data_IF_211490971191
#
_entry.id   IF_211490971191
#
_cell.length_a   1.000
_cell.length_b   1.000
_cell.length_c   1.000
_cell.angle_alpha   90.00
_cell.angle_beta   90.00
_cell.angle_gamma   90.00
#
_symmetry.space_group_name_H-M   'P 1'
#
loop_
_entity.id
_entity.type
_entity.pdbx_description
1 polymer ?
#
# COMPACT_ATOMS: atom_id res chain seq x y z
N UNK A 1 41.10 20.41 8.20
CA UNK A 1 40.53 18.74 8.31
C UNK A 1 39.01 19.39 7.99
N UNK A 2 38.53 18.67 6.89
CA UNK A 2 37.15 18.69 6.33
C UNK A 2 36.07 17.58 6.75
N UNK A 3 35.10 18.02 7.37
CA UNK A 3 34.66 16.51 8.16
C UNK A 3 32.94 16.81 6.90
N UNK A 4 33.64 15.97 6.31
CA UNK A 4 32.13 15.28 4.64
C UNK A 4 31.20 15.26 5.53
N UNK A 5 30.03 16.12 5.88
CA UNK A 5 28.88 15.55 5.99
C UNK A 5 28.17 14.44 4.57
N UNK A 6 27.67 13.28 5.40
CA UNK A 6 27.10 12.51 4.98
C UNK A 6 25.82 12.97 3.70
N UNK A 7 25.39 12.77 2.70
CA UNK A 7 24.08 12.94 1.48
C UNK A 7 22.97 12.87 2.29
N UNK A 8 22.26 13.20 2.22
CA UNK A 8 20.75 12.55 2.63
C UNK A 8 20.35 11.99 1.60
N UNK A 9 19.68 10.38 0.97
CA UNK A 9 19.37 10.07 -0.07
C UNK A 9 18.10 10.31 -0.44
N UNK A 10 17.79 10.90 -1.54
CA UNK A 10 16.61 11.69 -2.45
C UNK A 10 15.05 10.85 -1.77
N UNK A 11 14.42 11.01 -1.11
CA UNK A 11 13.06 10.41 -0.84
C UNK A 11 11.88 9.84 -2.26
N UNK A 12 11.18 9.32 -1.33
CA UNK A 12 10.40 8.43 -2.38
C UNK A 12 8.92 9.53 -2.68
N UNK A 13 9.60 9.85 -3.94
CA UNK A 13 8.35 10.52 -4.61
C UNK A 13 7.57 10.11 -5.51
N UNK A 14 6.33 8.67 -4.58
CA UNK A 14 5.27 8.69 -6.27
C UNK A 14 4.21 9.74 -6.47
N UNK A 15 4.22 9.97 -7.84
CA UNK A 15 3.34 11.00 -8.41
C UNK A 15 3.33 10.44 -9.49
N UNK A 16 1.55 9.88 -9.51
CA UNK A 16 1.11 9.55 -11.14
C UNK A 16 0.30 10.85 -11.73
N UNK A 17 1.32 10.92 -12.71
CA UNK A 17 1.09 12.38 -14.00
C UNK A 17 -0.16 12.38 -14.35
N UNK A 18 -1.04 11.41 -14.39
CA UNK A 18 -2.17 11.40 -15.32
C UNK A 18 -3.76 11.89 -13.87
N UNK A 19 -3.70 13.20 -14.35
CA UNK A 19 -5.14 13.69 -14.16
C UNK A 19 -5.24 15.40 -14.51
N UNK A 20 -6.61 15.08 -15.62
CA UNK A 20 -6.79 16.72 -16.07
C UNK A 20 -8.34 15.82 -17.05
N UNK A 21 -9.36 16.21 -16.63
CA UNK A 21 -10.29 17.28 -16.82
C UNK A 21 -11.38 17.42 -16.13
N UNK A 22 -11.69 18.80 -15.24
CA UNK A 22 -12.38 19.78 -15.43
C UNK A 22 -13.97 19.49 -15.77
N UNK A 23 -15.19 20.09 -15.29
CA UNK A 23 -15.41 21.44 -14.15
C UNK A 23 -16.38 21.95 -13.90
N UNK A 24 -17.32 22.13 -13.20
CA UNK A 24 -18.30 23.40 -13.42
C UNK A 24 -19.28 23.23 -11.64
N UNK A 25 -18.91 24.28 -10.92
CA UNK A 25 -20.17 25.04 -10.31
C UNK A 25 -21.03 24.92 -9.60
N UNK A 26 -21.32 25.75 -8.93
CA UNK A 26 -22.49 25.69 -7.19
C UNK A 26 -24.09 26.32 -7.60
N UNK A 27 -24.64 25.92 -6.31
CA UNK A 27 -24.76 27.12 -5.19
C UNK A 27 -25.55 26.67 -3.73
N UNK A 28 -24.96 27.58 -3.27
CA UNK A 28 -25.83 28.31 -1.90
C UNK A 28 -26.26 27.72 -0.94
N UNK A 29 -25.65 28.15 0.44
CA UNK A 29 -25.97 28.22 1.66
C UNK A 29 -26.86 27.84 2.34
N UNK A 30 -26.40 26.56 3.19
CA UNK A 30 -27.21 26.41 4.51
C UNK A 30 -26.59 25.61 5.41
N UNK A 31 -26.71 26.33 7.03
CA UNK A 31 -26.01 26.12 8.10
C UNK A 31 -26.79 24.93 8.79
N UNK A 32 -26.56 23.30 8.63
CA UNK A 32 -26.92 22.96 9.81
C UNK A 32 -25.56 21.84 9.91
N UNK A 33 -25.28 21.99 11.26
CA UNK A 33 -24.13 21.38 12.12
C UNK A 33 -24.51 19.64 12.12
N UNK A 34 -24.31 19.00 10.67
CA UNK A 34 -24.57 18.02 10.55
C UNK A 34 -22.99 17.32 10.85
N UNK A 35 -22.88 16.18 12.47
CA UNK A 35 -21.78 15.60 12.22
C UNK A 35 -21.80 14.57 11.39
N UNK A 36 -21.43 14.54 10.35
CA UNK A 36 -21.18 13.90 8.91
C UNK A 36 -20.56 12.69 9.75
N UNK A 37 -21.30 11.36 10.06
CA UNK A 37 -20.82 10.12 9.89
C UNK A 37 -20.58 9.60 8.65
N UNK A 38 -18.69 10.10 8.74
CA UNK A 38 -17.86 10.06 7.58
C UNK A 38 -17.74 8.77 7.80
N UNK A 39 -18.93 7.85 6.50
CA UNK A 39 -18.76 6.11 6.15
C UNK A 39 -16.98 5.93 5.85
N UNK A 40 -16.73 5.62 7.12
CA UNK A 40 -15.49 4.93 6.29
C UNK A 40 -15.30 3.84 5.58
N UNK A 41 -15.30 3.99 4.55
CA UNK A 41 -15.42 2.76 3.82
C UNK A 41 -14.24 2.23 3.97
N UNK A 42 -14.20 0.79 5.38
CA UNK A 42 -13.54 0.33 5.69
C UNK A 42 -13.25 -1.12 5.00
N UNK A 43 -13.17 -1.25 3.68
CA UNK A 43 -13.86 -2.69 2.59
C UNK A 43 -12.56 -2.15 1.45
N UNK A 44 -11.65 -0.97 1.42
CA UNK A 44 -10.62 -1.14 0.41
C UNK A 44 -9.31 -1.74 0.79
N UNK A 45 -8.84 -2.45 -0.86
CA UNK A 45 -7.60 -3.24 -0.48
C UNK A 45 -6.32 -2.06 -0.38
N UNK A 46 -6.04 -1.53 0.97
CA UNK A 46 -4.82 -0.83 1.13
C UNK A 46 -3.56 -1.32 0.88
N UNK A 47 -2.32 -0.81 0.53
CA UNK A 47 -1.04 -1.70 -0.03
C UNK A 47 -0.80 -2.57 0.94
N UNK A 48 -0.86 -2.33 2.36
CA UNK A 48 -0.14 -2.69 3.41
C UNK A 48 -0.96 -4.69 3.89
N UNK A 49 -2.22 -4.69 2.96
CA UNK A 49 -2.78 -5.90 2.87
C UNK A 49 -2.12 -6.96 1.75
N UNK A 50 -1.19 -6.10 0.94
CA UNK A 50 -0.16 -7.42 0.25
C UNK A 50 0.61 -8.33 0.66
N UNK A 51 1.56 -7.31 1.96
CA UNK A 51 2.35 -8.23 2.48
C UNK A 51 1.48 -9.57 3.99
N UNK A 52 0.52 -9.81 3.71
CA UNK A 52 -0.38 -10.57 4.88
C UNK A 52 -1.35 -11.53 3.75
N UNK A 53 -1.19 -11.83 2.64
CA UNK A 53 -2.22 -11.90 1.71
C UNK A 53 -1.19 -13.04 0.51
N UNK A 54 -1.52 -14.29 1.36
CA UNK A 54 -0.76 -15.49 -0.23
C UNK A 54 -1.54 -16.25 -0.49
N UNK A 55 -1.44 -17.22 -1.87
CA UNK A 55 -2.17 -17.77 -2.27
C UNK A 55 -2.72 -18.96 -1.72
N UNK A 56 -4.34 -18.75 -1.67
CA UNK A 56 -5.58 -19.19 -1.01
C UNK A 56 -5.52 -20.78 -1.34
N UNK A 57 -5.18 -21.68 -2.64
CA UNK A 57 -4.74 -23.13 -3.53
C UNK A 57 -3.93 -23.61 -2.19
N UNK A 58 -4.56 -24.70 -1.52
CA UNK A 58 -3.77 -25.90 -0.96
C UNK A 58 -2.69 -26.46 -1.04
N UNK A 59 -2.46 -26.81 -2.02
CA UNK A 59 -0.79 -27.21 -2.51
C UNK A 59 -0.09 -26.09 -2.56
N UNK A 60 -0.07 -25.04 -2.30
CA UNK A 60 0.56 -23.89 -2.41
C UNK A 60 0.71 -23.48 -0.58
N UNK A 61 0.03 -24.26 0.29
CA UNK A 61 0.54 -24.21 1.77
C UNK A 61 1.78 -23.80 2.14
N UNK A 62 2.54 -24.99 2.07
CA UNK A 62 4.07 -25.41 1.96
C UNK A 62 4.95 -24.58 0.93
N UNK A 63 4.91 -23.86 0.06
CA UNK A 63 5.50 -22.83 -0.75
C UNK A 63 5.95 -21.92 -0.44
N UNK A 64 6.98 -21.19 -0.59
CA UNK A 64 7.17 -20.21 -0.13
C UNK A 64 7.19 -18.85 -1.31
N UNK A 65 6.87 -19.63 -2.77
CA UNK A 65 6.52 -18.67 -3.66
C UNK A 65 5.23 -18.39 -3.54
N UNK A 66 4.19 -19.02 -2.78
CA UNK A 66 3.04 -18.54 -2.69
C UNK A 66 2.61 -17.27 -1.80
N UNK A 67 4.15 -16.72 -1.30
CA UNK A 67 3.74 -15.39 -1.18
C UNK A 67 5.08 -13.98 -1.16
N UNK A 68 5.30 -13.41 -1.48
CA UNK A 68 3.86 -12.67 -1.80
C UNK A 68 3.06 -12.83 -3.58
N UNK A 69 2.03 -12.41 -3.43
CA UNK A 69 0.94 -12.63 -4.97
C UNK A 69 2.16 -11.65 -5.19
N UNK A 70 2.01 -12.09 -7.00
CA UNK A 70 2.92 -11.27 -8.33
C UNK A 70 1.55 -10.16 -8.56
N UNK A 71 1.67 -8.61 -8.64
CA UNK A 71 0.45 -7.88 -8.81
C UNK A 71 0.72 -7.41 -10.25
N UNK A 72 -0.61 -6.93 -11.19
CA UNK A 72 -0.38 -6.67 -12.54
C UNK A 72 -1.99 -6.29 -13.02
N UNK A 73 -1.52 -5.05 -13.98
CA UNK A 73 -2.80 -4.29 -14.63
C UNK A 73 -3.18 -3.38 -13.71
N UNK A 74 -3.09 -3.19 -12.43
CA UNK A 74 -3.48 -2.61 -11.09
C UNK A 74 -3.84 -1.02 -11.47
N UNK A 75 -5.17 -0.86 -11.08
CA UNK A 75 -5.50 0.25 -10.74
C UNK A 75 -5.44 1.39 -9.49
N UNK A 76 -4.70 2.04 -8.69
CA UNK A 76 -4.09 2.62 -7.86
C UNK A 76 -5.30 3.94 -7.22
N UNK A 77 -5.32 4.23 -6.13
CA UNK A 77 -5.65 5.46 -5.67
C UNK A 77 -4.89 5.86 -4.69
N UNK A 78 -4.97 6.65 -4.17
CA UNK A 78 -4.08 7.42 -3.08
C UNK A 78 -5.28 8.34 -2.10
N UNK A 79 -5.55 7.94 -1.49
CA UNK A 79 -6.73 8.48 0.20
C UNK A 79 -6.32 8.62 1.40
N UNK A 80 -5.98 10.46 1.52
CA UNK A 80 -5.25 10.93 2.67
C UNK A 80 -6.27 10.51 4.22
N UNK A 81 -5.77 9.86 4.72
CA UNK A 81 -5.91 9.37 6.08
C UNK A 81 -5.26 9.81 7.38
N UNK A 82 -5.87 9.76 8.61
CA UNK A 82 -5.04 10.33 9.93
C UNK A 82 -3.80 9.51 10.12
N UNK A 83 -3.01 10.47 10.19
CA UNK A 83 -1.52 10.19 10.39
C UNK A 83 -1.39 9.52 11.91
N UNK A 84 -0.83 7.94 11.64
CA UNK A 84 -0.33 7.51 13.09
C UNK A 84 0.84 6.70 13.07
N UNK A 85 1.96 7.51 13.43
CA UNK A 85 3.01 7.28 13.45
C UNK A 85 3.95 5.90 14.13
N UNK A 86 3.21 5.80 15.40
CA UNK A 86 2.85 4.64 16.44
C UNK A 86 2.61 3.50 15.62
N UNK A 87 1.27 3.25 14.84
CA UNK A 87 0.86 2.69 14.37
C UNK A 87 1.89 1.60 13.16
N UNK A 88 2.72 2.86 12.48
CA UNK A 88 3.77 2.44 11.28
C UNK A 88 4.90 1.81 12.07
N UNK A 89 5.71 1.98 13.38
CA UNK A 89 6.75 1.78 13.69
C UNK A 89 6.28 0.43 14.35
N UNK A 90 5.21 0.25 14.99
CA UNK A 90 4.70 -1.17 14.77
C UNK A 90 4.82 -2.13 14.23
N UNK A 91 3.87 -1.44 13.06
CA UNK A 91 3.41 -2.60 11.88
C UNK A 91 4.77 -2.74 10.98
N UNK A 92 5.64 -1.90 11.07
CA UNK A 92 7.12 -2.52 10.24
C UNK A 92 7.35 -3.35 10.61
N UNK A 93 7.59 -3.93 12.00
CA UNK A 93 8.13 -5.28 12.97
C UNK A 93 7.76 -6.59 12.20
N UNK A 94 6.39 -6.22 11.87
CA UNK A 94 5.62 -7.91 11.18
C UNK A 94 5.96 -7.39 9.91
N UNK A 95 6.15 -6.71 9.01
CA UNK A 95 6.10 -6.45 7.39
C UNK A 95 7.69 -6.89 6.68
N UNK A 96 7.61 -8.47 6.23
CA UNK A 96 8.56 -9.17 5.41
C UNK A 96 8.23 -7.83 4.34
N UNK A 97 9.86 -6.88 4.48
CA UNK A 97 10.02 -5.99 3.51
C UNK A 97 10.82 -6.52 1.93
N UNK A 98 10.72 -7.26 1.93
CA UNK A 98 11.50 -7.71 0.84
C UNK A 98 10.00 -7.93 -0.17
N UNK A 99 8.84 -8.20 0.54
CA UNK A 99 7.71 -8.49 -0.47
C UNK A 99 7.43 -7.23 -0.47
N UNK A 100 7.41 -5.87 0.20
CA UNK A 100 6.84 -4.81 0.07
C UNK A 100 7.65 -4.26 -0.96
N UNK A 101 9.06 -4.47 -0.84
CA UNK A 101 10.10 -4.12 -2.55
C UNK A 101 9.62 -4.72 -3.39
N UNK A 102 8.88 -6.10 -3.62
CA UNK A 102 8.76 -6.57 -5.05
C UNK A 102 7.13 -6.25 -5.27
N UNK A 103 5.85 -5.95 -4.46
CA UNK A 103 4.80 -5.33 -4.26
C UNK A 103 5.00 -3.59 -5.23
N UNK A 104 5.86 -3.08 -4.23
CA UNK A 104 6.00 -1.64 -5.02
C UNK A 104 6.25 -1.57 -6.29
N UNK A 105 6.98 -2.33 -6.86
CA UNK A 105 7.70 -2.25 -7.64
C UNK A 105 6.63 -3.16 -8.53
N UNK A 106 6.19 -4.04 -8.53
CA UNK A 106 5.11 -4.30 -9.29
C UNK A 106 3.68 -3.41 -9.79
N UNK A 107 3.95 -2.63 -8.82
CA UNK A 107 2.82 -1.58 -8.60
C UNK A 107 3.84 -0.02 -9.41
N UNK A 108 5.00 -0.31 -10.28
CA UNK A 108 5.50 0.78 -10.38
C UNK A 108 6.46 1.93 -9.75
N UNK A 109 6.69 1.61 -8.45
CA UNK A 109 7.43 2.14 -7.51
C UNK A 109 8.67 1.91 -7.08
N UNK A 110 9.45 1.82 -7.74
CA UNK A 110 11.35 1.49 -7.50
C UNK A 110 11.70 2.25 -6.80
N UNK A 111 11.39 3.19 -6.00
CA UNK A 111 12.45 4.39 -5.62
C UNK A 111 12.47 3.74 -3.72
N UNK A 112 11.74 2.75 -3.48
CA UNK A 112 11.73 2.23 -1.99
C UNK A 112 13.73 1.73 -1.53
N UNK A 113 13.69 2.02 -0.41
CA UNK A 113 15.21 1.45 0.24
C UNK A 113 15.28 -0.15 -0.10
N UNK A 114 16.22 -0.88 -0.51
CA UNK A 114 16.54 -2.65 -0.25
C UNK A 114 16.40 -2.61 0.77
N UNK A 115 16.87 -2.00 1.62
CA UNK A 115 17.09 -2.63 3.27
C UNK A 115 15.83 -1.65 3.68
N UNK A 116 15.33 -2.67 5.06
CA UNK A 116 14.26 -2.22 6.11
C UNK A 116 14.58 -1.22 7.09
N UNK A 117 14.00 0.28 7.27
CA UNK A 117 14.61 1.10 7.82
C UNK A 117 14.29 0.36 9.17
N UNK A 118 15.36 0.37 10.29
CA UNK A 118 15.25 0.37 11.88
C UNK A 118 15.17 1.35 12.45
N UNK A 119 15.09 1.39 13.63
CA UNK A 119 15.14 1.91 15.34
C UNK A 119 14.28 3.33 14.58
N UNK A 120 13.15 3.69 14.22
CA UNK A 120 12.75 4.82 13.94
C UNK A 120 12.05 4.93 14.96
N UNK A 121 12.11 6.43 15.59
CA UNK A 121 11.33 6.84 16.51
C UNK A 121 10.19 8.18 16.07
N UNK A 122 9.00 7.61 16.33
CA UNK A 122 8.07 8.37 16.29
C UNK A 122 7.44 9.98 17.23
N UNK A 123 8.64 10.32 17.58
CA UNK A 123 8.81 11.64 18.62
C UNK A 123 10.19 12.60 17.42
N UNK A 124 11.09 11.75 17.12
CA UNK A 124 12.40 12.29 16.35
C UNK A 124 11.98 12.48 14.67
N UNK A 125 12.34 14.10 14.37
CA UNK A 125 12.17 14.94 13.88
C UNK A 125 12.58 14.11 12.04
N UNK A 126 13.77 13.67 12.19
CA UNK A 126 14.36 13.32 11.23
C UNK A 126 13.53 11.70 10.72
N UNK A 127 12.97 11.08 11.93
CA UNK A 127 12.23 9.92 11.36
C UNK A 127 10.73 10.18 10.81
N UNK A 128 10.55 11.12 10.95
CA UNK A 128 8.86 11.70 10.63
C UNK A 128 8.41 11.83 9.05
N UNK A 129 10.13 12.13 8.47
CA UNK A 129 9.86 11.89 7.03
C UNK A 129 9.72 10.64 6.42
N UNK A 130 10.49 9.53 7.11
CA UNK A 130 10.59 8.21 6.58
C UNK A 130 9.39 7.79 7.01
N UNK A 131 8.27 7.86 8.06
CA UNK A 131 7.59 7.60 8.67
C UNK A 131 5.90 8.37 7.50
N UNK A 132 6.24 9.30 7.58
CA UNK A 132 4.85 9.93 6.61
C UNK A 132 5.35 9.21 4.88
N UNK A 133 6.36 9.08 4.32
CA UNK A 133 6.56 8.03 3.12
C UNK A 133 5.83 6.52 3.31
N UNK A 134 6.15 6.29 4.27
CA UNK A 134 5.98 4.61 4.51
C UNK A 134 4.08 4.92 5.15
N UNK A 135 3.47 5.65 5.74
CA UNK A 135 1.91 6.02 5.69
C UNK A 135 1.13 6.22 4.64
N UNK A 136 1.86 6.75 3.83
CA UNK A 136 1.74 6.95 2.12
C UNK A 136 1.27 5.72 1.28
N UNK A 137 2.47 5.35 1.82
CA UNK A 137 2.75 3.97 0.80
C UNK A 137 1.97 2.73 1.90
N UNK A 138 1.95 2.65 2.89
CA UNK A 138 0.87 1.59 3.46
C UNK A 138 0.09 1.79 3.65
N UNK A 139 -0.91 2.97 3.98
CA UNK A 139 -2.51 3.03 4.40
C UNK A 139 -2.82 3.80 3.62
N UNK A 140 -2.55 4.78 2.73
CA UNK A 140 -3.30 5.45 1.78
C UNK A 140 -3.39 5.14 0.53
N UNK A 141 -2.34 4.48 0.32
CA UNK A 141 -2.48 3.65 -1.32
C UNK A 141 -3.40 2.35 -0.98
N UNK A 142 -4.15 2.53 -2.13
CA UNK A 142 -5.36 1.24 -2.41
C UNK A 142 -4.90 1.07 -3.31
N UNK A 143 -5.67 -0.55 -4.15
CA UNK A 143 -5.64 -1.04 -5.06
C UNK A 143 -7.20 -1.21 -5.29
N UNK A 144 -7.78 -0.44 -6.36
CA UNK A 144 -9.05 -0.41 -6.67
C UNK A 144 -9.66 -1.55 -7.55
N UNK A 145 -8.86 -1.76 -8.69
CA UNK A 145 -9.05 -2.50 -9.75
C UNK A 145 -7.47 -3.45 -9.94
N UNK A 146 -7.34 -4.76 -10.31
CA UNK A 146 -6.26 -5.39 -10.57
C UNK A 146 -6.60 -6.82 -10.74
N UNK A 147 -5.05 -7.46 -10.84
CA UNK A 147 -4.80 -8.87 -10.57
C UNK A 147 -3.72 -9.48 -9.80
N UNK A 148 -3.92 -10.75 -9.15
CA UNK A 148 -2.89 -10.55 -8.54
C UNK A 148 -2.63 -12.50 -8.80
N UNK A 149 -1.43 -12.57 -9.14
CA UNK A 149 -0.92 -13.80 -9.75
C UNK A 149 -0.11 -14.50 -8.44
N UNK A 150 -0.21 -15.70 -8.29
CA UNK A 150 0.36 -16.40 -7.59
C UNK A 150 1.87 -17.19 -7.83
N UNK A 151 3.01 -16.81 -7.46
CA UNK A 151 4.20 -17.27 -8.28
C UNK A 151 4.43 -18.69 -8.07
N UNK A 152 3.89 -19.54 -7.68
CA UNK A 152 3.87 -21.08 -7.26
C UNK A 152 3.07 -21.71 -8.02
N UNK A 153 1.81 -21.36 -8.34
CA UNK A 153 0.67 -22.28 -9.13
C UNK A 153 0.30 -21.44 -10.49
N UNK A 154 0.81 -20.08 -10.40
CA UNK A 154 0.02 -19.11 -11.86
C UNK A 154 -1.46 -19.06 -11.68
N UNK A 155 -2.00 -19.25 -10.25
CA UNK A 155 -3.44 -19.31 -10.05
C UNK A 155 -3.51 -17.38 -9.91
N UNK A 156 -5.06 -17.24 -11.02
CA UNK A 156 -5.11 -15.60 -10.74
C UNK A 156 -6.23 -15.32 -9.84
N UNK A 157 -5.93 -14.59 -9.09
CA UNK A 157 -6.87 -13.63 -8.31
C UNK A 157 -7.27 -11.91 -8.75
N UNK A 158 -8.53 -11.57 -8.58
CA UNK A 158 -8.85 -10.61 -9.50
C UNK A 158 -9.21 -9.38 -7.60
N UNK A 159 -8.85 -8.03 -8.14
CA UNK A 159 -9.42 -7.19 -6.98
C UNK A 159 -10.15 -5.86 -8.44
N UNK A 160 -11.68 -6.34 -7.34
CA UNK A 160 -12.73 -5.23 -7.88
C UNK A 160 -13.31 -4.29 -6.99
N UNK A 161 -13.55 -3.22 -7.25
CA UNK A 161 -14.01 -2.13 -6.19
C UNK A 161 -13.04 -2.00 -4.34
N UNK A 162 -11.82 -2.77 -4.69
CA UNK A 162 -10.77 -2.67 -3.90
C UNK A 162 -11.00 -3.98 -2.75
N UNK A 163 -12.07 -4.85 -3.54
CA UNK A 163 -11.99 -6.45 -2.94
C UNK A 163 -11.13 -7.29 -3.46
N UNK A 164 -10.69 -7.46 -3.15
CA UNK A 164 -9.66 -9.28 -3.44
C UNK A 164 -10.51 -10.83 -3.77
N UNK A 165 -10.67 -10.76 -4.65
CA UNK A 165 -12.04 -12.09 -4.76
C UNK A 165 -10.72 -13.14 -4.90
N UNK A 166 -10.97 -14.35 -3.71
CA UNK A 166 -10.12 -15.57 -3.31
C UNK A 166 -10.97 -16.77 -3.18
N UNK A 167 -12.11 -16.46 -4.03
CA UNK A 167 -12.91 -17.64 -3.99
C UNK A 167 -12.38 -18.88 -5.07
N UNK A 168 -11.94 -20.10 -4.67
CA UNK A 168 -11.55 -21.21 -5.52
C UNK A 168 -12.59 -21.78 -6.20
N UNK A 169 -12.43 -22.55 -7.39
CA UNK A 169 -13.17 -23.84 -8.02
C UNK A 169 -13.09 -25.03 -7.57
N UNK A 170 -13.63 -26.01 -7.05
CA UNK A 170 -13.98 -26.69 -6.38
C UNK A 170 -12.77 -28.17 -6.31
N UNK A 171 -12.11 -27.88 -7.02
CA UNK A 171 -10.77 -28.66 -7.48
C UNK A 171 -9.48 -28.00 -6.96
N UNK A 172 -9.49 -26.91 -6.35
CA UNK A 172 -8.42 -26.01 -6.08
C UNK A 172 -8.26 -26.24 -4.53
N UNK A 173 -9.85 -26.29 -3.19
CA UNK A 173 -9.71 -26.02 -2.76
C UNK A 173 -9.51 -27.50 -1.21
#
# INVERSE_FOLDING_TARGET
MRTAVPAVPQYIIWRDERKISNRNTPPTTQTQTQIAHKKYNTRNMKFITTNFVKCAVKTCDSSVDAFPLQYSDCQIVQEELEYNPEFIVHMLERLEWNAVVKVARDLGNESLPPVKPEGLDPIMEDDQVILRDLHTLLVETQIVEGKMVCRNCEHIYFIKNSIPNFLLPPHLC
#
